data_IF_490392407097
#
_entry.id   IF_490392407097
#
_cell.length_a   1.000
_cell.length_b   1.000
_cell.length_c   1.000
_cell.angle_alpha   90.00
_cell.angle_beta   90.00
_cell.angle_gamma   90.00
#
_symmetry.space_group_name_H-M   'P 1'
#
loop_
_entity.id
_entity.type
_entity.pdbx_description
1 polymer ?
#
# COMPACT_ATOMS: atom_id res chain seq x y z
N UNK A 1 11.11 23.45 10.94
CA UNK A 1 10.34 22.89 11.28
C UNK A 1 10.84 21.28 10.94
N UNK A 2 11.42 20.40 11.15
CA UNK A 2 11.91 18.76 10.81
C UNK A 2 10.21 18.28 11.43
N UNK A 3 8.84 18.16 10.68
CA UNK A 3 8.44 16.89 10.46
C UNK A 3 8.92 15.62 10.45
N UNK A 4 8.65 14.77 11.88
CA UNK A 4 9.33 13.72 12.11
C UNK A 4 8.63 12.87 11.14
N UNK A 5 9.47 11.81 10.56
CA UNK A 5 8.60 10.76 9.80
C UNK A 5 7.67 9.74 10.62
N UNK A 6 6.75 9.48 10.71
CA UNK A 6 5.60 8.64 10.74
C UNK A 6 5.80 7.47 10.91
N UNK A 7 6.77 7.31 11.89
CA UNK A 7 6.62 5.43 12.34
C UNK A 7 5.46 5.43 13.13
N UNK A 8 4.85 4.85 12.53
CA UNK A 8 3.34 4.10 12.98
C UNK A 8 3.64 2.90 13.84
N UNK A 9 3.81 3.07 15.15
CA UNK A 9 4.09 2.47 16.55
C UNK A 9 3.06 0.90 16.07
N UNK A 10 3.59 -0.36 16.10
CA UNK A 10 2.56 -1.77 16.74
C UNK A 10 1.64 -1.66 17.11
N UNK A 11 0.46 -2.03 17.13
CA UNK A 11 -0.52 -2.37 17.86
C UNK A 11 -0.18 -3.27 19.70
N UNK A 12 -0.05 -3.01 20.63
CA UNK A 12 -0.61 -3.50 21.86
C UNK A 12 -0.94 -5.31 21.36
N UNK A 13 0.12 -6.17 21.91
CA UNK A 13 0.06 -7.33 21.59
C UNK A 13 -1.27 -8.06 21.94
N UNK A 14 -1.81 -7.50 23.04
CA UNK A 14 -3.35 -7.84 23.76
C UNK A 14 -4.47 -7.28 22.76
N UNK A 15 -3.96 -6.16 22.26
CA UNK A 15 -5.06 -6.02 21.01
C UNK A 15 -5.24 -7.01 19.42
N UNK A 16 -4.11 -8.09 19.58
CA UNK A 16 -3.80 -8.80 18.17
C UNK A 16 -4.41 -7.97 16.99
N UNK A 17 -3.81 -8.51 15.84
CA UNK A 17 -3.85 -8.22 14.41
C UNK A 17 -4.85 -7.43 13.90
N UNK A 18 -4.80 -6.30 13.37
CA UNK A 18 -6.21 -5.43 13.20
C UNK A 18 -6.64 -6.22 11.81
N UNK A 19 -8.13 -7.02 11.58
CA UNK A 19 -8.42 -7.91 10.53
C UNK A 19 -9.89 -7.63 10.16
N UNK A 20 -10.35 -6.62 9.39
CA UNK A 20 -11.69 -6.64 9.43
C UNK A 20 -12.14 -7.51 9.73
N UNK A 21 -13.73 -7.74 10.03
CA UNK A 21 -14.51 -9.18 9.99
C UNK A 21 -15.23 -10.05 8.99
N UNK A 22 -14.26 -9.61 7.83
CA UNK A 22 -14.78 -10.70 6.74
C UNK A 22 -14.19 -11.62 6.39
N UNK A 23 -13.89 -12.25 8.11
CA UNK A 23 -12.66 -13.45 7.81
C UNK A 23 -13.94 -14.74 7.28
N UNK A 24 -13.22 -14.58 5.93
CA UNK A 24 -13.68 -16.18 5.04
C UNK A 24 -13.63 -16.09 3.74
N UNK A 25 -13.68 -14.34 2.87
CA UNK A 25 -13.62 -14.25 1.57
C UNK A 25 -13.42 -12.43 1.19
N UNK A 26 -12.13 -12.21 1.65
CA UNK A 26 -11.78 -10.46 1.32
C UNK A 26 -12.07 -10.09 0.04
N UNK A 27 -13.07 -10.34 -0.53
CA UNK A 27 -13.92 -9.48 -1.91
C UNK A 27 -13.39 -8.36 -1.96
N UNK A 28 -13.20 -7.52 -0.92
CA UNK A 28 -13.01 -6.43 -0.41
C UNK A 28 -12.65 -6.07 0.94
N UNK A 29 -11.12 -5.66 0.83
CA UNK A 29 -10.51 -4.99 1.93
C UNK A 29 -10.13 -3.93 2.07
N UNK A 30 -10.15 -3.41 3.86
CA UNK A 30 -10.16 -1.42 3.83
C UNK A 30 -8.40 -1.52 3.98
N UNK A 31 -8.15 -0.39 3.72
CA UNK A 31 -6.55 -0.36 3.84
C UNK A 31 -5.63 -0.09 5.23
N UNK A 32 -6.61 -0.01 6.36
CA UNK A 32 -6.28 -0.38 7.18
C UNK A 32 -6.10 -2.14 8.11
N UNK A 33 -6.37 -3.21 7.19
CA UNK A 33 -6.23 -4.19 7.74
C UNK A 33 -4.69 -4.97 7.61
N UNK A 34 -4.72 -5.40 8.52
CA UNK A 34 -2.88 -6.37 8.29
C UNK A 34 -3.64 -7.62 7.56
N UNK A 35 -2.72 -8.00 6.28
CA UNK A 35 -2.75 -9.42 5.33
C UNK A 35 -2.39 -10.03 6.59
N UNK A 36 -3.32 -11.11 6.62
CA UNK A 36 -3.06 -12.81 7.21
C UNK A 36 -1.77 -13.67 5.99
N UNK A 37 -1.85 -14.56 6.88
CA UNK A 37 -1.44 -15.80 5.96
C UNK A 37 -1.85 -16.60 5.25
N UNK A 38 -3.49 -16.60 5.94
CA UNK A 38 -4.62 -17.17 5.34
C UNK A 38 -5.35 -16.45 4.09
N UNK A 39 -4.45 -15.05 4.06
CA UNK A 39 -4.68 -14.80 2.68
C UNK A 39 -4.04 -14.52 1.40
N UNK A 40 -2.54 -15.29 1.56
CA UNK A 40 -2.08 -15.73 0.53
C UNK A 40 -2.70 -16.80 -0.70
N UNK A 41 -2.32 -15.52 -2.02
CA UNK A 41 -2.81 -16.79 -2.94
C UNK A 41 -4.30 -15.87 -3.59
N UNK A 42 -4.93 -15.18 -2.48
CA UNK A 42 -6.21 -14.30 -2.88
C UNK A 42 -6.28 -12.90 -3.28
N UNK A 43 -7.30 -12.96 -4.30
CA UNK A 43 -7.11 -11.10 -5.15
C UNK A 43 -8.42 -10.56 -4.11
N UNK A 44 -7.55 -9.29 -3.63
CA UNK A 44 -8.28 -8.43 -2.85
C UNK A 44 -8.61 -7.37 -3.07
N UNK A 45 -9.50 -6.53 -3.43
CA UNK A 45 -10.24 -4.81 -4.01
C UNK A 45 -9.53 -3.85 -2.93
N UNK A 46 -9.02 -3.43 -2.83
CA UNK A 46 -8.64 -2.17 -2.21
C UNK A 46 -8.95 -1.07 -2.60
N UNK A 47 -9.77 -0.23 -1.86
CA UNK A 47 -10.01 0.82 -2.11
C UNK A 47 -9.07 2.23 -2.27
N UNK A 48 -9.05 3.05 -3.45
CA UNK A 48 -7.65 4.15 -3.02
C UNK A 48 -8.21 5.14 -3.19
N UNK A 49 -9.79 5.52 -2.89
CA UNK A 49 -10.45 6.81 -2.76
C UNK A 49 -11.80 6.80 -3.69
N UNK A 50 -10.95 6.66 -5.35
CA UNK A 50 -11.88 6.83 -6.23
C UNK A 50 -12.12 5.55 -7.17
N UNK A 51 -11.29 4.26 -6.70
CA UNK A 51 -11.39 3.09 -7.73
C UNK A 51 -10.80 2.12 -6.85
N UNK A 52 -11.24 0.81 -6.89
CA UNK A 52 -11.13 -0.77 -6.50
C UNK A 52 -9.81 -0.67 -6.81
N UNK A 53 -9.17 -1.19 -6.73
CA UNK A 53 -7.49 -1.55 -7.33
C UNK A 53 -7.91 -3.49 -7.01
N UNK A 54 -7.30 -4.68 -7.74
CA UNK A 54 -7.60 -5.97 -7.43
C UNK A 54 -5.52 -5.99 -6.85
N UNK A 55 -5.42 -6.43 -5.81
CA UNK A 55 -4.09 -6.76 -5.48
C UNK A 55 -3.94 -8.17 -5.20
N UNK A 56 -2.73 -8.82 -5.57
CA UNK A 56 -2.84 -10.48 -5.46
C UNK A 56 -1.62 -10.56 -4.42
N UNK A 57 -2.20 -11.05 -2.93
CA UNK A 57 -1.41 -10.91 -2.03
C UNK A 57 -0.04 -12.19 -2.17
N UNK A 58 1.11 -11.76 -2.12
CA UNK A 58 2.15 -12.82 -1.99
C UNK A 58 2.48 -12.90 -0.72
N UNK A 59 3.19 -14.39 0.19
CA UNK A 59 3.78 -14.50 1.69
C UNK A 59 4.88 -13.13 1.87
N UNK A 60 5.64 -12.64 1.27
CA UNK A 60 6.23 -11.26 1.58
C UNK A 60 5.63 -9.96 1.89
N UNK A 61 4.22 -10.20 1.86
CA UNK A 61 3.11 -9.50 2.42
C UNK A 61 2.21 -9.25 3.82
N UNK A 62 2.69 -10.60 4.09
CA UNK A 62 2.20 -10.80 5.61
C UNK A 62 3.07 -9.74 6.48
N UNK A 63 1.78 -9.03 7.92
CA UNK A 63 2.63 -8.48 8.31
C UNK A 63 2.19 -7.01 8.17
N UNK A 64 2.58 -6.21 6.92
CA UNK A 64 2.31 -5.75 5.84
C UNK A 64 0.45 -4.95 6.33
N UNK A 65 0.39 -3.54 5.59
CA UNK A 65 -1.15 -2.99 5.54
C UNK A 65 -1.82 -3.48 3.94
N UNK A 66 -2.49 -3.59 3.85
CA UNK A 66 -3.24 -3.72 2.43
C UNK A 66 -3.29 -2.25 1.87
N UNK A 67 -3.14 -1.40 2.65
CA UNK A 67 -3.12 0.43 2.07
C UNK A 67 -1.48 0.85 2.30
N UNK A 68 -0.37 -0.09 2.00
CA UNK A 68 0.66 0.14 1.32
C UNK A 68 1.01 -0.36 0.26
N UNK A 69 0.16 -1.47 -0.51
CA UNK A 69 0.63 -1.66 -2.06
C UNK A 69 -0.27 -0.39 -2.98
N UNK A 70 -1.20 0.52 -2.36
CA UNK A 70 -2.20 0.84 -3.16
C UNK A 70 -1.84 2.35 -3.22
N UNK A 71 -1.28 2.96 -3.95
CA UNK A 71 -1.06 4.38 -4.13
C UNK A 71 -2.11 5.08 -4.45
N UNK A 72 -2.61 6.47 -3.50
CA UNK A 72 -3.29 7.52 -3.67
C UNK A 72 -3.45 8.35 -4.38
N UNK A 73 -1.89 9.14 -4.55
CA UNK A 73 -2.08 10.29 -4.99
C UNK A 73 -1.29 9.97 -6.60
N UNK A 74 -1.53 10.70 -7.17
CA UNK A 74 -0.55 10.50 -8.27
C UNK A 74 0.75 11.08 -7.75
N UNK A 75 1.71 10.41 -8.69
CA UNK A 75 3.34 11.16 -8.33
C UNK A 75 3.15 12.62 -9.05
N UNK A 76 3.54 13.53 -8.71
CA UNK A 76 3.53 15.09 -8.89
C UNK A 76 4.98 14.85 -9.95
N UNK A 77 5.02 15.34 -10.56
CA UNK A 77 6.12 15.85 -10.97
C UNK A 77 6.64 17.03 -11.40
N UNK A 78 7.72 17.99 -10.79
CA UNK A 78 8.04 19.67 -10.73
C UNK A 78 9.00 19.99 -12.32
N UNK A 79 7.85 19.99 -12.94
CA UNK A 79 8.67 20.11 -14.76
C UNK A 79 9.71 20.96 -14.25
N UNK A 80 10.16 22.04 -13.20
CA UNK A 80 11.37 22.61 -13.05
C UNK A 80 12.60 22.39 -12.96
N UNK A 81 12.77 21.34 -13.45
CA UNK A 81 14.45 20.51 -13.58
C UNK A 81 14.43 19.59 -14.12
N UNK A 82 13.58 18.69 -14.76
CA UNK A 82 13.70 17.70 -15.75
C UNK A 82 14.28 17.44 -17.21
N UNK A 83 13.78 19.12 -17.70
CA UNK A 83 14.13 19.70 -19.07
C UNK A 83 15.69 19.37 -19.31
N UNK A 84 16.40 19.61 -17.92
CA UNK A 84 17.52 19.54 -18.11
C UNK A 84 18.56 18.28 -17.88
N UNK A 85 17.52 17.39 -17.32
CA UNK A 85 18.28 15.96 -16.78
C UNK A 85 17.86 14.83 -18.26
N UNK A 86 16.67 15.51 -19.47
CA UNK A 86 16.07 14.45 -20.25
C UNK A 86 17.39 14.65 -21.43
N UNK A 87 18.23 15.31 -21.37
CA UNK A 87 19.11 16.02 -22.68
C UNK A 87 20.21 14.83 -22.66
N UNK A 88 20.44 14.20 -21.63
CA UNK A 88 21.55 13.22 -21.33
C UNK A 88 21.28 12.00 -22.13
N UNK A 89 20.22 11.33 -22.53
CA UNK A 89 20.09 9.68 -22.84
C UNK A 89 20.05 9.58 -24.15
N UNK A 90 20.01 10.77 -24.92
CA UNK A 90 19.90 10.23 -26.73
C UNK A 90 21.27 10.25 -27.29
N UNK A 91 22.86 9.79 -26.85
CA UNK A 91 23.64 9.65 -28.07
C UNK A 91 23.64 8.56 -27.88
N UNK A 92 23.74 8.27 -29.61
CA UNK A 92 24.27 6.85 -30.31
C UNK A 92 23.64 5.48 -29.58
#
# INVERSE_FOLDING_TARGET
MRWSLVARMPRPVWKGPFADPLVGNPEKGTRRSMILPEWIGKTILVHSGKDWQPVVVNNKMVGHRLGEFVLTKKAVVHQGKLADAQKGSKKK
#
